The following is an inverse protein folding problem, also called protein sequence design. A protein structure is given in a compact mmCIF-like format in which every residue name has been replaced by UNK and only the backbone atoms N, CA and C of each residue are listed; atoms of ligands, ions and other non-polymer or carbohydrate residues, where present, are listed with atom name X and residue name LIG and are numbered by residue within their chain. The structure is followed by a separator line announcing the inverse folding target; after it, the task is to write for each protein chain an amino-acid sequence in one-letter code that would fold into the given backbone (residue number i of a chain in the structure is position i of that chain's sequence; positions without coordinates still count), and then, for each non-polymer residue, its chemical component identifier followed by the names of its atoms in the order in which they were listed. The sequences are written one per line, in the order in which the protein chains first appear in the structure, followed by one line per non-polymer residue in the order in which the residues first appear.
data_IF_695108659403
#
_entry.id   IF_695108659403
#
_cell.length_a   1.000
_cell.length_b   1.000
_cell.length_c   1.000
_cell.angle_alpha   90.00
_cell.angle_beta   90.00
_cell.angle_gamma   90.00
#
_symmetry.space_group_name_H-M   'P 1'
#
loop_
_entity.id
_entity.type
_entity.pdbx_description
1 polymer ?
#
# COMPACT_ATOMS: atom_id res chain seq x y z
N UNK A 1 -27.91 12.34 18.82
CA UNK A 1 -27.98 11.41 17.80
C UNK A 1 -28.06 10.09 18.51
N UNK A 2 -28.99 9.44 17.76
CA UNK A 2 -29.14 7.98 18.66
C UNK A 2 -28.96 6.98 17.76
N UNK A 3 -28.25 6.01 18.03
CA UNK A 3 -27.85 4.51 17.21
C UNK A 3 -29.42 3.87 17.37
N UNK A 4 -29.85 3.93 15.66
CA UNK A 4 -30.88 2.68 15.90
C UNK A 4 -30.75 1.27 15.05
N UNK A 5 -31.78 0.34 15.57
CA UNK A 5 -31.55 -0.99 14.56
C UNK A 5 -31.88 -0.84 13.14
N UNK A 6 -31.67 -1.58 12.33
CA UNK A 6 -31.71 -1.20 11.12
C UNK A 6 -33.66 -2.17 10.75
N UNK A 7 -33.97 -2.43 11.75
CA UNK A 7 -35.31 -2.79 11.49
C UNK A 7 -36.09 -1.92 11.85
N UNK A 8 -35.72 -1.43 12.97
CA UNK A 8 -36.06 0.07 13.60
C UNK A 8 -35.78 1.41 12.45
N UNK A 9 -34.97 1.00 11.56
CA UNK A 9 -35.13 2.38 10.71
C UNK A 9 -35.70 2.14 9.45
N UNK A 10 -36.02 0.66 9.16
CA UNK A 10 -37.50 0.49 7.88
C UNK A 10 -38.66 1.05 8.55
N UNK A 11 -38.97 1.08 9.67
CA UNK A 11 -40.34 1.71 10.42
C UNK A 11 -40.52 3.29 10.45
N UNK A 12 -38.80 3.72 11.16
CA UNK A 12 -39.49 5.00 11.11
C UNK A 12 -38.96 6.21 9.67
N UNK A 13 -40.14 7.15 9.59
CA UNK A 13 -39.97 8.01 8.85
C UNK A 13 -39.27 8.76 8.99
N UNK A 14 -38.30 9.09 9.17
CA UNK A 14 -37.45 10.17 9.78
C UNK A 14 -36.73 10.58 9.09
N UNK A 15 -35.23 11.66 9.11
CA UNK A 15 -34.17 12.06 8.28
C UNK A 15 -32.71 11.04 9.28
N UNK A 16 -32.62 10.04 8.33
CA UNK A 16 -31.53 9.45 8.86
C UNK A 16 -30.42 9.43 7.94
N UNK A 17 -28.58 8.79 9.37
CA UNK A 17 -27.85 8.66 8.33
C UNK A 17 -27.22 6.66 8.59
N UNK A 18 -27.29 6.43 7.57
CA UNK A 18 -26.62 5.04 7.53
C UNK A 18 -25.34 5.44 7.16
N UNK A 19 -24.50 4.58 8.32
CA UNK A 19 -23.38 4.42 7.88
C UNK A 19 -22.86 3.06 7.97
N UNK A 20 -21.96 2.35 6.69
CA UNK A 20 -21.71 1.28 6.74
C UNK A 20 -20.07 1.41 6.53
N UNK A 21 -19.43 -0.06 7.22
CA UNK A 21 -17.78 0.06 7.40
C UNK A 21 -17.64 -1.52 6.80
N UNK A 22 -16.26 -1.43 6.15
CA UNK A 22 -16.23 -2.38 5.58
C UNK A 22 -14.46 -2.93 6.03
N UNK A 23 -14.15 -3.81 6.56
CA UNK A 23 -12.72 -4.17 6.95
C UNK A 23 -12.23 -4.76 6.24
N UNK A 24 -10.46 -4.86 5.89
CA UNK A 24 -9.84 -5.93 5.29
C UNK A 24 -8.65 -6.54 6.35
N UNK A 25 -8.40 -7.93 7.08
CA UNK A 25 -7.53 -8.35 7.10
C UNK A 25 -6.23 -8.36 6.39
N UNK A 26 -5.52 -7.34 6.74
CA UNK A 26 -4.37 -7.63 5.42
C UNK A 26 -3.42 -8.94 6.73
N UNK A 27 -3.31 -8.67 7.97
CA UNK A 27 -2.25 -9.40 8.87
C UNK A 27 -2.62 -11.02 8.28
N UNK A 28 -4.15 -11.45 8.47
CA UNK A 28 -4.48 -12.65 7.97
C UNK A 28 -4.19 -13.01 6.48
N UNK A 29 -4.53 -11.87 5.66
CA UNK A 29 -4.59 -12.09 4.29
C UNK A 29 -3.41 -12.58 3.70
N UNK A 30 -2.15 -11.89 4.28
CA UNK A 30 -0.75 -12.17 4.36
C UNK A 30 0.01 -13.34 4.69
N UNK A 31 -0.51 -13.90 5.81
CA UNK A 31 -0.59 -15.05 6.36
C UNK A 31 -0.81 -16.25 5.29
N UNK A 32 -2.14 -16.17 4.66
CA UNK A 32 -1.97 -16.79 3.87
C UNK A 32 -1.70 -16.96 2.28
N UNK A 33 -1.14 -15.97 1.86
CA UNK A 33 -0.46 -15.59 0.66
C UNK A 33 0.49 -16.27 0.56
N UNK A 34 1.60 -15.88 1.60
CA UNK A 34 2.88 -15.84 1.61
C UNK A 34 3.02 -17.17 2.28
N UNK A 35 2.54 -18.01 2.99
CA UNK A 35 2.35 -19.66 3.53
C UNK A 35 2.17 -20.09 1.76
N UNK A 36 1.11 -20.13 1.03
CA UNK A 36 0.91 -20.46 -0.06
C UNK A 36 1.82 -19.95 -1.40
N UNK A 37 2.52 -19.09 -1.24
CA UNK A 37 3.67 -18.72 -2.10
C UNK A 37 4.88 -19.67 -1.82
N UNK A 38 4.93 -19.87 -0.46
CA UNK A 38 6.01 -20.33 0.17
C UNK A 38 6.13 -21.98 -0.06
N UNK A 39 4.46 -22.94 -0.03
CA UNK A 39 4.50 -23.91 -0.73
C UNK A 39 4.78 -24.15 -2.02
N UNK A 40 4.55 -23.37 -2.79
CA UNK A 40 4.92 -23.05 -4.37
C UNK A 40 6.47 -23.20 -5.19
N UNK A 41 7.16 -22.61 -3.78
CA UNK A 41 8.67 -22.45 -3.82
C UNK A 41 9.66 -23.38 -2.99
N UNK A 42 8.87 -24.55 -2.28
CA UNK A 42 9.25 -25.78 -1.73
C UNK A 42 9.58 -24.94 -0.25
N UNK A 43 9.03 -23.90 0.15
CA UNK A 43 10.06 -24.02 1.17
C UNK A 43 8.45 -23.78 2.79
N UNK A 44 9.46 -23.36 3.81
CA UNK A 44 8.30 -23.42 4.66
C UNK A 44 8.14 -21.65 5.43
N UNK A 45 7.46 -21.35 5.97
CA UNK A 45 6.91 -20.02 6.25
C UNK A 45 7.63 -20.06 7.60
N UNK A 46 7.86 -18.85 8.36
CA UNK A 46 8.64 -19.00 9.80
C UNK A 46 8.61 -17.70 10.57
N UNK A 47 8.52 -16.54 9.92
CA UNK A 47 8.39 -15.22 10.95
C UNK A 47 8.52 -14.00 10.20
N UNK A 48 7.15 -13.39 9.88
CA UNK A 48 7.16 -12.01 9.56
C UNK A 48 7.58 -11.09 9.92
N UNK A 49 8.28 -9.90 9.19
CA UNK A 49 8.82 -8.71 9.81
C UNK A 49 7.79 -7.41 9.21
N UNK A 50 7.72 -7.13 8.32
CA UNK A 50 7.29 -5.81 7.88
C UNK A 50 6.28 -6.03 6.59
N UNK A 51 5.36 -5.12 6.29
CA UNK A 51 4.39 -4.99 4.89
C UNK A 51 4.25 -3.59 4.86
N UNK A 52 3.95 -3.85 3.36
CA UNK A 52 3.25 -2.34 2.86
C UNK A 52 2.34 -2.42 1.89
N UNK A 53 1.20 -2.25 2.13
CA UNK A 53 0.36 -2.03 1.01
C UNK A 53 -0.34 -0.80 0.30
N UNK A 54 -0.49 -0.64 -0.73
CA UNK A 54 -0.72 0.67 -1.62
C UNK A 54 -1.59 -0.11 -2.39
N UNK A 55 -3.09 1.20 -2.83
CA UNK A 55 -4.00 1.41 -3.66
C UNK A 55 -3.85 1.75 -4.71
N UNK A 56 -4.05 0.87 -5.84
CA UNK A 56 -3.65 1.21 -6.89
C UNK A 56 -4.75 1.53 -7.72
N UNK A 57 -5.65 1.41 -7.38
CA UNK A 57 -7.14 1.35 -8.60
C UNK A 57 -8.58 1.23 -8.08
N UNK A 58 -9.56 2.13 -7.67
CA UNK A 58 -10.74 1.74 -7.40
C UNK A 58 -11.90 1.74 -8.61
N UNK A 59 -12.56 0.30 -8.25
CA UNK A 59 -13.92 0.69 -9.57
C UNK A 59 -15.04 0.75 -8.68
N UNK A 60 -15.85 1.88 -8.27
CA UNK A 60 -17.06 2.16 -7.98
C UNK A 60 -18.19 1.79 -8.89
N UNK A 61 -18.28 1.06 -9.66
CA UNK A 61 -19.11 0.64 -10.07
C UNK A 61 -19.62 -1.10 -9.66
N UNK A 62 -18.54 -1.88 -9.95
CA UNK A 62 -18.05 -2.96 -9.16
C UNK A 62 -17.55 -3.36 -7.80
N UNK A 63 -17.32 -2.02 -6.92
CA UNK A 63 -16.88 -2.05 -5.32
C UNK A 63 -15.30 -2.58 -5.37
N UNK A 64 -15.07 -2.53 -6.52
CA UNK A 64 -13.77 -3.68 -6.07
C UNK A 64 -12.48 -2.91 -6.45
N UNK A 65 -11.80 -2.98 -5.16
CA UNK A 65 -9.97 -2.21 -5.37
C UNK A 65 -9.05 -3.47 -5.55
N UNK A 66 -8.36 -2.71 -6.49
CA UNK A 66 -6.74 -3.55 -6.81
C UNK A 66 -5.88 -3.20 -5.72
N UNK A 67 -5.05 -3.69 -4.99
CA UNK A 67 -4.16 -3.22 -4.34
C UNK A 67 -2.57 -4.02 -4.43
N UNK A 68 -1.64 -3.06 -4.26
CA UNK A 68 -0.60 -3.80 -3.84
C UNK A 68 0.27 -4.38 -2.60
N UNK A 69 0.28 -5.01 -1.96
CA UNK A 69 0.86 -5.73 -1.17
C UNK A 69 2.34 -5.95 -1.18
N UNK A 70 3.51 -5.77 -0.38
CA UNK A 70 4.85 -5.90 -0.46
C UNK A 70 5.18 -6.50 0.86
N UNK A 71 5.41 -7.41 1.20
CA UNK A 71 5.81 -8.12 2.57
C UNK A 71 7.03 -8.59 2.16
N UNK A 72 8.02 -8.69 3.81
CA UNK A 72 9.45 -9.28 4.28
C UNK A 72 8.43 -10.30 5.25
N UNK A 73 9.40 -11.23 5.09
CA UNK A 73 9.34 -12.76 5.85
C UNK A 73 11.15 -12.84 5.60
N UNK A 74 10.71 -14.55 6.76
CA UNK A 74 11.65 -15.32 6.63
C UNK A 74 10.66 -16.66 6.34
N UNK A 75 12.01 -17.58 5.66
CA UNK A 75 11.41 -18.94 5.16
C UNK A 75 12.92 -19.48 5.67
N UNK A 76 12.13 -21.00 5.18
CA UNK A 76 13.64 -22.10 5.47
C UNK A 76 13.43 -22.96 3.95
N UNK A 77 14.10 -23.59 3.50
CA UNK A 77 13.91 -24.66 2.70
C UNK A 77 13.12 -25.48 3.44
N UNK A 78 11.99 -25.99 2.67
CA UNK A 78 11.73 -27.81 3.02
C UNK A 78 12.61 -28.75 2.62
N UNK A 79 13.49 -28.99 3.98
CA UNK A 79 14.14 -29.97 4.17
C UNK A 79 13.68 -31.03 3.23
N UNK A 80 14.84 -31.71 2.24
CA UNK A 80 14.60 -33.01 1.48
C UNK A 80 14.14 -33.72 2.81
N UNK A 81 13.84 -35.04 2.45
CA UNK A 81 13.32 -36.07 3.43
C UNK A 81 14.76 -36.92 3.85
N UNK A 82 15.80 -36.36 3.14
CA UNK A 82 16.99 -36.38 3.84
C UNK A 82 17.85 -35.68 4.85
N UNK A 83 18.12 -35.97 5.86
CA UNK A 83 18.64 -34.72 6.83
C UNK A 83 20.01 -34.45 6.15
N UNK A 84 19.43 -32.64 5.77
CA UNK A 84 20.88 -32.02 5.44
C UNK A 84 22.06 -32.02 6.50
N UNK A 85 22.77 -32.42 6.22
CA UNK A 85 24.50 -31.83 7.30
C UNK A 85 25.17 -31.11 7.51
N UNK A 86 23.64 -30.11 8.13
CA UNK A 86 24.68 -28.54 9.21
C UNK A 86 25.14 -29.36 10.47
N UNK A 87 26.14 -29.03 10.97
CA UNK A 87 26.96 -29.71 12.04
C UNK A 87 26.58 -29.17 13.20
N UNK A 88 25.62 -27.50 12.92
CA UNK A 88 24.65 -26.75 14.09
C UNK A 88 23.19 -26.89 14.21
N UNK A 89 22.78 -27.85 12.98
CA UNK A 89 21.13 -27.97 12.93
C UNK A 89 20.83 -29.92 13.98
N UNK A 90 22.02 -29.19 15.12
CA UNK A 90 21.36 -31.15 15.37
C UNK A 90 19.74 -30.72 16.01
N UNK A 91 19.27 -30.76 15.53
CA UNK A 91 17.11 -31.54 15.02
C UNK A 91 16.77 -30.41 15.68
N UNK A 92 17.29 -29.18 15.94
CA UNK A 92 16.59 -27.80 16.48
C UNK A 92 15.87 -27.62 14.78
N UNK A 93 14.80 -26.77 14.84
CA UNK A 93 14.06 -26.30 13.97
C UNK A 93 14.66 -24.51 13.60
N UNK A 94 15.31 -24.44 14.61
CA UNK A 94 15.59 -22.86 14.80
C UNK A 94 17.11 -22.43 14.30
N UNK A 95 17.50 -22.92 13.18
CA UNK A 95 18.67 -23.03 12.88
C UNK A 95 18.96 -21.66 11.93
N UNK A 96 19.75 -20.49 12.45
CA UNK A 96 20.05 -19.33 12.20
C UNK A 96 20.21 -19.44 10.34
N UNK A 97 21.49 -20.41 10.60
CA UNK A 97 22.18 -20.63 8.87
C UNK A 97 21.09 -21.42 8.10
N UNK A 98 19.89 -21.57 8.23
CA UNK A 98 19.25 -22.12 7.07
C UNK A 98 17.80 -21.36 7.12
N UNK A 99 17.74 -20.55 7.87
CA UNK A 99 16.62 -19.28 7.98
C UNK A 99 17.21 -18.06 7.25
N UNK A 100 16.33 -18.19 5.94
CA UNK A 100 16.79 -17.03 4.73
C UNK A 100 15.57 -15.44 5.03
N UNK A 101 15.97 -14.43 4.37
CA UNK A 101 14.68 -13.17 4.40
C UNK A 101 14.68 -13.27 2.87
N UNK A 102 13.42 -13.14 3.13
CA UNK A 102 12.60 -13.10 1.68
C UNK A 102 11.46 -11.64 1.74
N UNK A 103 11.56 -11.08 0.22
CA UNK A 103 10.56 -10.05 0.19
C UNK A 103 9.82 -10.85 -1.31
N UNK A 104 8.70 -10.30 -1.05
CA UNK A 104 7.74 -10.92 -2.30
C UNK A 104 6.96 -9.65 -2.39
N UNK A 105 6.09 -9.30 -3.81
CA UNK A 105 5.40 -8.80 -4.23
C UNK A 105 3.75 -9.52 -4.70
N UNK A 106 2.98 -9.06 -4.44
CA UNK A 106 1.55 -9.47 -4.18
C UNK A 106 0.14 -8.27 -4.49
N UNK A 107 -0.13 -8.87 -6.01
CA UNK A 107 -1.13 -8.06 -6.62
C UNK A 107 -2.50 -8.67 -6.49
N UNK A 108 -3.66 -8.02 -5.61
CA UNK A 108 -5.02 -8.71 -5.48
C UNK A 108 -5.84 -7.37 -5.21
N UNK A 109 -7.00 -7.76 -5.48
CA UNK A 109 -8.68 -7.59 -5.75
C UNK A 109 -9.14 -7.64 -4.42
N UNK A 110 -10.00 -6.68 -3.73
CA UNK A 110 -10.77 -7.11 -2.81
C UNK A 110 -12.55 -6.51 -3.34
N UNK A 111 -13.07 -6.86 -3.52
CA UNK A 111 -14.76 -6.61 -3.74
C UNK A 111 -15.56 -5.82 -2.39
N UNK A 112 -15.53 -5.27 -2.25
CA UNK A 112 -15.94 -4.83 -0.83
C UNK A 112 -17.41 -4.71 -0.44
N UNK A 113 -18.21 -5.37 -1.66
CA UNK A 113 -19.34 -5.09 -1.05
C UNK A 113 -20.13 -7.06 -0.90
N UNK A 114 -19.06 -7.79 -1.16
CA UNK A 114 -19.46 -9.07 -1.15
C UNK A 114 -18.18 -9.87 -0.02
N UNK A 115 -17.08 -8.91 0.28
CA UNK A 115 -15.72 -9.14 1.10
C UNK A 115 -14.78 -10.11 0.58
N UNK A 116 -15.04 -10.91 -0.78
CA UNK A 116 -14.21 -11.71 -1.53
C UNK A 116 -13.48 -11.16 -1.96
N UNK A 117 -12.09 -11.36 -1.60
CA UNK A 117 -10.27 -10.63 -2.59
C UNK A 117 -10.18 -12.43 -3.42
N UNK A 118 -9.31 -11.64 -4.64
CA UNK A 118 -8.53 -12.91 -5.12
C UNK A 118 -6.92 -12.29 -5.48
N UNK A 119 -6.28 -13.27 -5.50
CA UNK A 119 -4.62 -12.55 -5.88
C UNK A 119 -4.44 -12.85 -7.37
N UNK A 120 -4.23 -11.73 -7.97
CA UNK A 120 -4.15 -11.72 -9.16
C UNK A 120 -2.67 -12.18 -10.14
N UNK A 121 -1.69 -11.71 -8.90
CA UNK A 121 -0.34 -12.05 -9.17
C UNK A 121 0.60 -11.95 -7.72
N UNK A 122 1.51 -13.19 -7.51
CA UNK A 122 2.21 -13.51 -6.61
C UNK A 122 3.73 -13.15 -6.32
N UNK A 123 4.08 -12.14 -7.72
CA UNK A 123 5.27 -12.04 -8.22
C UNK A 123 6.51 -12.70 -7.97
N UNK A 124 7.45 -13.00 -8.25
CA UNK A 124 9.06 -13.42 -7.44
C UNK A 124 9.18 -13.28 -6.18
N UNK A 125 9.60 -14.40 -5.85
CA UNK A 125 9.91 -14.81 -4.21
C UNK A 125 11.19 -13.98 -4.24
N UNK A 126 11.72 -12.96 -3.87
CA UNK A 126 13.46 -12.39 -3.86
C UNK A 126 13.89 -12.37 -2.67
N UNK A 127 15.20 -13.82 -2.65
CA UNK A 127 15.67 -13.71 -1.69
C UNK A 127 16.59 -11.88 -1.18
N UNK A 128 16.34 -11.95 0.17
CA UNK A 128 16.71 -10.59 1.06
C UNK A 128 17.85 -10.60 1.62
N UNK A 129 18.90 -10.20 0.50
CA UNK A 129 20.53 -10.38 1.57
C UNK A 129 20.93 -9.21 2.52
N UNK A 130 21.11 -9.27 3.15
CA UNK A 130 21.36 -7.71 4.02
C UNK A 130 22.80 -7.33 3.73
N UNK A 131 23.88 -8.31 2.89
CA UNK A 131 24.71 -7.56 2.05
C UNK A 131 24.35 -5.61 1.62
N UNK A 132 22.76 -6.23 1.05
CA UNK A 132 22.62 -4.63 -0.06
C UNK A 132 22.43 -3.77 0.32
N UNK A 133 22.35 -3.74 2.44
CA UNK A 133 22.31 -3.42 2.88
C UNK A 133 23.68 -2.61 3.33
N UNK A 134 24.48 -3.54 3.88
CA UNK A 134 26.04 -3.19 4.95
C UNK A 134 27.08 -2.59 3.25
N UNK A 135 26.95 -2.52 2.43
CA UNK A 135 27.70 -1.77 1.34
C UNK A 135 27.84 -0.62 2.08
N UNK A 136 29.66 -0.71 2.77
CA UNK A 136 29.81 0.97 3.68
C UNK A 136 30.46 2.06 2.65
N UNK A 137 30.76 1.22 1.34
CA UNK A 137 31.78 2.23 0.45
C UNK A 137 30.86 2.92 -0.54
N UNK A 138 29.31 2.57 -0.54
CA UNK A 138 28.26 3.13 -1.10
C UNK A 138 27.39 4.41 -0.29
N UNK A 139 27.51 4.24 1.32
CA UNK A 139 26.82 4.71 1.90
C UNK A 139 27.24 6.17 2.43
N UNK A 140 27.29 7.23 2.07
CA UNK A 140 28.00 8.59 2.40
C UNK A 140 26.42 8.86 2.00
N UNK A 141 25.70 9.05 2.79
CA UNK A 141 24.45 10.22 2.96
C UNK A 141 23.27 10.55 2.46
N UNK A 142 22.94 8.61 1.91
CA UNK A 142 21.51 8.15 1.87
C UNK A 142 20.78 7.50 2.66
N UNK A 143 19.66 7.78 2.92
CA UNK A 143 18.47 6.81 3.87
C UNK A 143 18.43 5.98 3.45
N UNK A 144 18.06 4.86 3.48
CA UNK A 144 17.40 3.52 2.95
C UNK A 144 16.24 3.78 2.83
N UNK A 145 16.23 2.89 1.75
CA UNK A 145 14.66 3.31 0.93
C UNK A 145 14.01 1.93 1.70
N UNK A 146 12.25 2.41 2.35
CA UNK A 146 11.70 1.76 3.14
C UNK A 146 10.76 0.52 2.06
N UNK A 147 10.36 -0.08 3.32
CA UNK A 147 9.30 -0.85 2.08
C UNK A 147 8.12 -0.23 1.92
N UNK A 148 7.66 0.57 2.06
CA UNK A 148 6.40 1.51 2.08
C UNK A 148 6.87 2.46 1.04
N UNK A 149 8.00 3.57 1.15
CA UNK A 149 8.70 3.99 -0.17
C UNK A 149 9.09 3.22 -1.78
N UNK A 150 9.14 1.68 -1.67
CA UNK A 150 9.41 1.22 -2.89
C UNK A 150 8.04 0.52 -3.57
N UNK A 151 6.39 0.32 -2.44
CA UNK A 151 5.49 -0.12 -2.56
C UNK A 151 4.89 1.17 -3.43
N UNK A 152 5.20 2.52 -2.91
CA UNK A 152 4.37 3.58 -3.40
C UNK A 152 4.83 4.00 -4.73
N UNK A 153 6.38 3.80 -4.90
CA UNK A 153 6.93 3.74 -6.17
C UNK A 153 6.34 2.56 -7.52
N UNK A 154 6.18 1.54 -6.84
CA UNK A 154 5.61 0.81 -7.66
C UNK A 154 3.75 0.68 -8.18
N UNK A 155 3.48 1.00 -7.08
CA UNK A 155 1.61 1.53 -6.98
C UNK A 155 1.75 2.84 -8.54
N UNK A 156 2.45 3.42 -7.89
CA UNK A 156 2.39 5.13 -8.49
C UNK A 156 2.71 4.61 -10.55
N UNK A 157 3.39 3.63 -10.50
CA UNK A 157 4.34 3.16 -12.20
C UNK A 157 3.09 2.31 -12.56
N UNK A 158 2.44 1.74 -11.66
CA UNK A 158 1.20 0.79 -11.85
C UNK A 158 0.03 1.64 -12.43
N UNK A 159 -0.54 2.43 -11.25
CA UNK A 159 -1.12 3.33 -11.85
C UNK A 159 -1.09 4.50 -13.27
N UNK A 160 0.26 4.91 -13.05
CA UNK A 160 0.30 5.53 -14.31
C UNK A 160 0.44 5.20 -15.72
N UNK A 161 0.42 3.64 -15.32
CA UNK A 161 0.13 2.62 -16.73
C UNK A 161 -1.23 1.93 -17.04
N UNK A 162 -2.06 2.73 -16.58
CA UNK A 162 -3.48 1.91 -15.97
C UNK A 162 -4.08 3.32 -16.60
N UNK A 163 -3.85 4.23 -15.93
CA UNK A 163 -4.24 5.65 -16.53
C UNK A 163 -4.91 6.24 -17.73
N UNK A 164 -4.35 5.94 -18.61
CA UNK A 164 -4.64 6.31 -20.08
C UNK A 164 -5.76 5.88 -20.56
N UNK A 165 -6.74 5.29 -19.42
CA UNK A 165 -8.49 4.32 -20.33
C UNK A 165 -9.12 5.22 -19.55
N UNK A 166 -9.10 5.51 -18.67
CA UNK A 166 -10.42 5.93 -17.71
C UNK A 166 -10.58 7.41 -17.18
N UNK A 167 -10.10 8.72 -17.98
CA UNK A 167 -10.04 9.89 -17.52
C UNK A 167 -11.18 10.51 -17.12
N UNK A 168 -12.71 9.69 -16.93
CA UNK A 168 -14.07 10.41 -17.56
C UNK A 168 -14.76 10.18 -15.88
N UNK A 169 -14.45 9.56 -15.12
CA UNK A 169 -15.66 9.20 -14.06
C UNK A 169 -14.68 9.46 -12.83
N UNK A 170 -13.35 9.80 -12.49
CA UNK A 170 -12.84 10.25 -11.48
C UNK A 170 -12.47 11.70 -11.18
N UNK A 171 -12.76 11.88 -11.78
CA UNK A 171 -12.26 13.72 -12.15
C UNK A 171 -12.97 14.58 -10.76
N UNK A 172 -13.41 14.05 -9.94
CA UNK A 172 -14.22 15.29 -8.92
C UNK A 172 -13.79 14.99 -7.89
N UNK A 173 -12.92 14.09 -7.57
CA UNK A 173 -12.09 14.15 -6.24
C UNK A 173 -10.99 15.14 -6.37
N UNK A 174 -11.46 16.33 -5.12
CA UNK A 174 -11.02 17.60 -4.66
C UNK A 174 -10.24 17.51 -3.51
N UNK A 175 -8.65 17.62 -3.59
CA UNK A 175 -8.27 17.29 -2.48
C UNK A 175 -7.47 19.02 -2.20
N UNK A 176 -8.11 18.90 -1.18
CA UNK A 176 -7.86 20.71 -0.47
C UNK A 176 -7.17 20.52 0.76
N UNK A 177 -5.89 20.65 0.66
CA UNK A 177 -4.83 20.76 1.79
C UNK A 177 -4.72 22.44 1.99
N UNK A 178 -4.75 22.59 3.77
CA UNK A 178 -5.05 24.02 4.11
C UNK A 178 -3.80 24.07 4.68
N UNK A 179 -2.48 23.67 4.57
CA UNK A 179 -1.56 23.81 5.10
C UNK A 179 -0.71 25.31 4.76
N UNK A 180 -0.94 26.12 5.90
CA UNK A 180 -0.55 27.59 5.60
C UNK A 180 0.68 27.76 4.87
N UNK A 181 1.79 26.87 5.56
CA UNK A 181 2.86 26.84 4.78
C UNK A 181 2.89 26.90 3.48
N UNK A 182 2.03 26.30 2.87
CA UNK A 182 1.42 26.37 1.49
C UNK A 182 0.53 26.74 1.34
N UNK A 183 0.47 28.18 1.25
CA UNK A 183 -1.07 28.81 0.90
C UNK A 183 -0.82 28.99 -0.76
N UNK A 184 -1.97 28.33 -1.48
CA UNK A 184 -2.00 28.50 -2.31
C UNK A 184 -2.09 29.62 -3.23
N UNK A 185 -1.20 30.04 -4.22
CA UNK A 185 -1.45 31.64 -4.69
C UNK A 185 -2.36 31.62 -6.40
N UNK A 186 -3.36 30.71 -6.59
CA UNK A 186 -4.19 30.92 -6.74
C UNK A 186 -5.40 29.39 -6.67
N UNK A 187 -6.51 29.39 -6.47
CA UNK A 187 -7.78 28.34 -6.72
C UNK A 187 -8.37 28.59 -8.07
N UNK A 188 -7.83 27.71 -8.91
CA UNK A 188 -9.19 27.64 -10.11
C UNK A 188 -10.51 26.68 -10.40
N UNK A 189 -11.63 26.94 -10.88
CA UNK A 189 -12.74 26.31 -10.88
C UNK A 189 -12.78 26.58 -12.49
N UNK A 190 -12.27 25.62 -12.73
CA UNK A 190 -12.94 25.43 -14.61
C UNK A 190 -13.19 24.68 -15.34
N UNK A 191 -14.76 24.32 -14.27
CA UNK A 191 -16.04 23.75 -15.27
C UNK A 191 -16.73 25.36 -14.87
N UNK A 192 -16.53 26.76 -14.04
CA UNK A 192 -17.29 27.98 -14.26
C UNK A 192 -16.24 28.67 -14.93
N UNK A 193 -14.74 28.80 -15.70
CA UNK A 193 -14.03 29.79 -15.39
C UNK A 193 -13.58 30.61 -14.64
N UNK A 194 -13.50 30.20 -13.62
CA UNK A 194 -13.01 31.38 -12.46
C UNK A 194 -11.70 31.08 -11.60
N UNK A 195 -10.98 31.52 -11.66
CA UNK A 195 -9.67 31.82 -11.12
C UNK A 195 -9.45 33.17 -9.69
N UNK A 196 -9.22 32.40 -8.38
CA UNK A 196 -9.08 33.10 -7.42
C UNK A 196 -7.49 33.81 -7.24
N UNK A 197 -6.86 34.87 -7.52
CA UNK A 197 -5.58 34.52 -7.00
C UNK A 197 -5.54 35.60 -5.36
N UNK A 198 -4.32 34.97 -4.72
CA UNK A 198 -3.98 35.48 -3.40
C UNK A 198 -3.48 36.89 -3.96
N UNK A 199 -4.27 37.93 -3.38
CA UNK A 199 -3.69 39.33 -3.13
C UNK A 199 -2.47 39.42 -2.30
N UNK A 200 -1.21 39.92 -3.61
CA UNK A 200 0.33 39.70 -2.71
C UNK A 200 0.28 41.35 -2.12
N UNK A 201 0.39 40.98 -1.01
CA UNK A 201 0.93 42.88 0.44
C UNK A 201 1.27 43.91 -1.26
N UNK A 202 0.45 44.98 -1.06
CA UNK A 202 0.75 45.96 -1.94
C UNK A 202 2.00 46.45 -1.16
N UNK A 203 3.56 46.31 -1.14
CA UNK A 203 4.73 46.74 0.34
C UNK A 203 5.82 46.50 -0.34
N UNK A 204 6.22 47.23 -1.39
CA UNK A 204 7.77 46.30 -1.50
C UNK A 204 7.82 47.80 -2.99
N UNK A 205 7.43 48.95 -2.94
CA UNK A 205 8.34 50.22 -3.43
C UNK A 205 9.01 50.73 -3.04
N UNK A 206 10.27 50.75 -2.84
CA UNK A 206 11.11 50.78 -2.12
C UNK A 206 12.62 50.58 -2.87
N UNK A 207 12.48 52.07 -3.69
CA UNK A 207 13.64 52.78 -4.21
C UNK A 207 14.13 52.26 -6.06
N UNK A 208 13.71 53.11 -6.81
CA UNK A 208 14.84 53.82 -7.82
C UNK A 208 14.09 55.15 -8.21
N UNK A 209 14.45 55.93 -7.65
CA UNK A 209 14.44 57.46 -7.76
C UNK A 209 15.74 57.35 -8.74
N UNK A 210 15.52 58.12 -10.01
CA UNK A 210 16.66 58.77 -10.30
C UNK A 210 18.05 59.04 -10.31
#
# INVERSE_FOLDING_TARGET
MQMISQATYQQLNCPSVVITQHSFDLETFTYYTISALCQKNEKTYDVFYDWACELIKVCPLSQTIICLLMAQFSARDQLPTSPTNCLNCSLKLDCVYHRRQFECRILFTWNMENGEWEVLDYGELHEYKQSDILSPIKRCGRIPITLSQTAKKLASELTGSLCKIEQNYACNLRVLDSNIKKSKLSVADHDNAIELCLKRPRGSNGNDQA
#
